data_IF_376769756908
#
_entry.id   IF_376769756908
#
_cell.length_a   1.000
_cell.length_b   1.000
_cell.length_c   1.000
_cell.angle_alpha   90.00
_cell.angle_beta   90.00
_cell.angle_gamma   90.00
#
_symmetry.space_group_name_H-M   'P 1'
#
loop_
_entity.id
_entity.type
_entity.pdbx_description
1 polymer ?
#
# COMPACT_ATOMS: atom_id res chain seq x y z
N UNK A 1 -10.19 -14.25 3.50
CA UNK A 1 -11.29 -12.44 3.60
C UNK A 1 -9.85 -11.63 3.44
N UNK A 2 -9.26 -11.13 2.37
CA UNK A 2 -8.60 -9.52 2.20
C UNK A 2 -9.42 -8.38 3.14
N UNK A 3 -8.86 -8.44 3.91
CA UNK A 3 -9.39 -6.59 4.94
C UNK A 3 -9.14 -6.17 4.14
N UNK A 4 -10.08 -5.29 3.29
CA UNK A 4 -9.69 -3.80 2.91
C UNK A 4 -9.90 -2.96 3.91
N UNK A 5 -9.21 -1.76 3.43
CA UNK A 5 -9.86 -0.60 4.98
C UNK A 5 -10.50 0.69 3.88
N UNK A 6 -12.10 0.26 3.94
CA UNK A 6 -12.44 1.55 2.95
C UNK A 6 -14.37 1.38 3.31
N UNK A 7 -14.23 2.51 4.07
CA UNK A 7 -16.12 3.23 4.06
C UNK A 7 -16.44 2.81 2.39
N UNK A 8 -17.61 2.49 2.26
CA UNK A 8 -18.24 2.86 0.83
C UNK A 8 -18.84 4.16 0.84
N UNK A 9 -18.41 5.45 0.87
CA UNK A 9 -19.40 6.34 0.51
C UNK A 9 -18.98 7.23 -1.09
N UNK A 10 -20.07 7.23 -1.72
CA UNK A 10 -19.47 8.09 -3.27
C UNK A 10 -19.03 9.13 -3.36
N UNK A 11 -19.10 9.87 -2.32
CA UNK A 11 -18.27 11.30 -2.54
C UNK A 11 -17.00 11.36 -1.86
N UNK A 12 -16.57 10.69 -1.30
CA UNK A 12 -15.45 10.77 -0.57
C UNK A 12 -14.00 9.71 -1.28
N UNK A 13 -13.89 10.37 -2.63
CA UNK A 13 -12.73 9.91 -3.07
C UNK A 13 -11.42 9.67 -2.14
N UNK A 14 -10.75 8.26 -1.41
CA UNK A 14 -9.80 8.57 -0.37
C UNK A 14 -8.39 9.47 -0.80
N UNK A 15 -8.16 10.14 -0.62
CA UNK A 15 -6.99 10.58 -0.40
C UNK A 15 -5.79 9.94 -0.17
N UNK A 16 -5.14 9.62 -0.97
CA UNK A 16 -3.74 8.89 -0.62
C UNK A 16 -2.62 8.88 0.84
N UNK A 17 -2.59 10.45 1.01
CA UNK A 17 -2.34 10.61 2.75
C UNK A 17 -3.13 9.90 4.06
N UNK A 18 -4.44 9.22 3.62
CA UNK A 18 -4.73 8.75 4.48
C UNK A 18 -4.49 6.73 4.55
N UNK A 19 -4.32 6.65 3.01
CA UNK A 19 -3.78 5.38 3.10
C UNK A 19 -2.38 5.28 4.00
N UNK A 20 -1.02 5.92 3.56
CA UNK A 20 -0.24 6.77 4.11
C UNK A 20 -0.26 6.52 5.35
N UNK A 21 -1.37 6.73 6.59
CA UNK A 21 -1.06 7.50 8.01
C UNK A 21 -1.85 5.97 8.29
N UNK A 22 -2.60 5.09 7.60
CA UNK A 22 -2.97 3.76 8.02
C UNK A 22 -1.78 2.94 7.94
N UNK A 23 -1.13 2.67 7.17
CA UNK A 23 -0.17 1.90 6.63
C UNK A 23 1.34 2.27 7.97
N UNK A 24 1.20 3.65 7.84
CA UNK A 24 2.31 3.72 9.16
C UNK A 24 1.94 3.41 10.38
N UNK A 25 0.54 3.72 10.81
CA UNK A 25 0.27 2.83 11.99
C UNK A 25 0.37 1.76 12.32
N UNK A 26 -0.55 1.08 11.00
CA UNK A 26 -0.32 -0.88 11.59
C UNK A 26 1.18 -1.26 11.38
N UNK A 27 2.68 -0.50 11.01
CA UNK A 27 3.69 -1.06 10.93
C UNK A 27 4.50 -0.86 12.01
N UNK A 28 3.92 0.49 12.82
CA UNK A 28 4.26 1.44 14.39
C UNK A 28 3.62 0.29 15.32
N UNK A 29 2.75 0.33 15.01
CA UNK A 29 2.10 -1.17 16.20
C UNK A 29 2.51 -2.32 16.26
N UNK A 30 2.78 -2.85 15.26
CA UNK A 30 3.37 -3.99 14.72
C UNK A 30 4.95 -4.16 15.40
N UNK A 31 5.72 -3.01 15.28
CA UNK A 31 7.13 -2.75 15.96
C UNK A 31 7.31 -2.62 17.87
N UNK A 32 6.22 -1.38 17.28
CA UNK A 32 5.79 -1.87 19.49
C UNK A 32 5.60 -2.90 20.07
N UNK A 33 4.94 -3.67 19.08
CA UNK A 33 4.00 -5.17 20.20
C UNK A 33 5.33 -5.85 20.17
N UNK A 34 6.27 -6.05 18.74
CA UNK A 34 7.58 -6.88 19.03
C UNK A 34 8.72 -6.60 19.67
N UNK A 35 8.59 -5.29 20.48
CA UNK A 35 10.08 -4.64 20.75
C UNK A 35 10.00 -5.34 22.53
N UNK A 36 8.20 -5.47 23.26
CA UNK A 36 8.19 -6.34 24.23
C UNK A 36 9.06 -4.88 25.38
N UNK A 37 9.47 -3.79 25.66
CA UNK A 37 10.23 -3.26 26.31
C UNK A 37 9.33 -2.62 27.21
N UNK A 38 8.46 -2.62 27.84
CA UNK A 38 7.72 -2.04 29.08
C UNK A 38 6.21 -2.03 29.57
N UNK A 39 6.18 -2.06 30.43
CA UNK A 39 4.43 -2.33 30.93
C UNK A 39 3.47 -1.32 30.42
N UNK A 40 3.32 -0.48 29.67
CA UNK A 40 2.43 -0.09 28.51
C UNK A 40 2.41 -0.83 27.15
N UNK A 41 3.64 -1.56 27.10
CA UNK A 41 3.10 -2.57 25.53
C UNK A 41 2.86 -4.02 26.10
N UNK A 42 3.04 -4.23 27.27
CA UNK A 42 2.52 -5.46 27.78
C UNK A 42 1.08 -5.33 27.53
N UNK A 43 0.26 -4.23 28.38
CA UNK A 43 -0.81 -4.01 28.38
C UNK A 43 -1.46 -3.72 26.69
N UNK A 44 -0.88 -3.50 26.00
CA UNK A 44 -1.10 -3.38 24.54
C UNK A 44 -1.63 -4.90 24.23
N UNK A 45 -0.42 -5.28 24.52
CA UNK A 45 -0.68 -6.90 23.97
C UNK A 45 -1.72 -7.79 24.28
N UNK A 46 -1.63 -7.82 25.56
CA UNK A 46 -3.04 -8.14 26.41
C UNK A 46 -4.25 -7.43 25.80
N UNK A 47 -4.31 -6.91 25.99
CA UNK A 47 -5.98 -6.26 24.85
C UNK A 47 -5.80 -6.73 23.70
N UNK A 48 -4.55 -6.76 22.42
CA UNK A 48 -4.80 -7.48 21.31
C UNK A 48 -5.20 -8.85 21.31
N UNK A 49 -5.01 -9.74 22.39
CA UNK A 49 -4.99 -10.69 23.04
C UNK A 49 -6.72 -10.97 23.58
N UNK A 50 -6.98 -10.24 24.14
CA UNK A 50 -8.47 -10.32 24.14
C UNK A 50 -9.61 -10.23 22.80
N UNK A 51 -8.95 -9.41 22.07
CA UNK A 51 -9.81 -8.75 20.88
C UNK A 51 -9.63 -10.08 19.85
N UNK A 52 -8.50 -10.63 19.50
CA UNK A 52 -8.20 -11.54 18.70
C UNK A 52 -7.30 -12.76 19.13
N UNK A 53 -7.50 -14.05 18.40
CA UNK A 53 -6.49 -14.95 19.10
C UNK A 53 -5.57 -14.98 19.72
N UNK A 54 -5.06 -15.39 20.99
CA UNK A 54 -3.36 -15.33 20.88
C UNK A 54 -2.41 -15.90 19.98
N UNK A 55 -2.60 -16.68 19.39
CA UNK A 55 -1.98 -17.70 18.93
C UNK A 55 -1.60 -16.67 17.52
N UNK A 56 -2.09 -15.83 16.94
CA UNK A 56 -2.54 -15.25 16.02
C UNK A 56 -1.35 -13.72 16.95
N UNK A 57 -1.91 -13.52 17.54
CA UNK A 57 -0.62 -11.97 17.98
C UNK A 57 0.40 -12.11 18.91
N UNK A 58 0.57 -13.95 18.65
CA UNK A 58 2.25 -14.42 19.13
C UNK A 58 2.75 -14.90 17.67
N UNK A 59 2.10 -15.01 16.81
CA UNK A 59 2.52 -15.40 15.89
C UNK A 59 3.05 -13.79 15.10
N UNK A 60 2.30 -13.02 14.99
CA UNK A 60 2.71 -11.41 14.33
C UNK A 60 3.68 -10.84 15.40
N UNK A 61 4.31 -11.03 16.69
CA UNK A 61 5.29 -10.59 17.42
C UNK A 61 6.35 -11.35 16.99
N UNK A 62 6.73 -12.83 16.62
CA UNK A 62 7.09 -13.54 16.56
C UNK A 62 7.79 -13.47 14.84
N UNK A 63 7.13 -13.17 14.11
CA UNK A 63 7.38 -12.75 12.40
C UNK A 63 7.59 -11.20 11.95
N UNK A 64 7.15 -10.08 12.78
CA UNK A 64 6.70 -8.69 12.58
C UNK A 64 6.19 -8.60 11.84
N UNK A 65 5.32 -9.61 11.53
CA UNK A 65 4.69 -9.53 10.00
C UNK A 65 3.06 -9.79 10.50
N UNK A 66 2.05 -9.84 9.66
CA UNK A 66 0.80 -9.66 9.58
C UNK A 66 0.85 -11.20 8.82
N UNK A 67 0.01 -12.31 9.23
CA UNK A 67 -0.04 -13.59 8.98
C UNK A 67 -0.80 -13.55 7.32
N UNK A 68 -1.31 -12.22 7.27
CA UNK A 68 -2.35 -12.08 5.67
C UNK A 68 -1.45 -11.25 5.07
N UNK A 69 -1.82 -10.62 3.58
CA UNK A 69 -1.09 -9.84 3.04
C UNK A 69 -2.36 -8.82 2.99
N UNK A 70 -1.36 -7.62 3.38
CA UNK A 70 -1.72 -5.80 3.35
C UNK A 70 -1.45 -5.03 1.71
N UNK A 71 -2.69 -5.05 1.72
CA UNK A 71 -2.80 -4.02 0.53
C UNK A 71 -3.21 -2.62 0.72
N UNK A 72 -2.44 -2.04 -0.14
CA UNK A 72 -3.24 -0.55 -0.12
C UNK A 72 -3.92 -0.47 -0.82
N UNK A 73 -5.06 0.43 -0.22
CA UNK A 73 -6.57 0.78 -0.97
C UNK A 73 -6.64 2.47 -0.65
N UNK A 74 -7.13 2.92 -2.29
CA UNK A 74 -7.07 4.53 -1.46
C UNK A 74 -6.29 5.24 -2.26
N UNK A 75 -7.25 6.41 -2.91
CA UNK A 75 -6.14 7.53 -3.80
C UNK A 75 -4.97 7.03 -4.95
N UNK A 76 -4.71 5.94 -5.26
CA UNK A 76 -4.28 5.30 -5.76
C UNK A 76 -4.78 5.77 -7.62
N UNK A 77 -3.60 6.39 -7.98
CA UNK A 77 -4.23 7.07 -8.97
C UNK A 77 -2.86 6.92 -10.39
N UNK A 78 -1.40 7.46 -9.80
CA UNK A 78 0.16 8.18 -10.29
C UNK A 78 0.55 6.57 -10.19
N UNK A 79 1.68 6.40 -10.87
CA UNK A 79 3.26 5.55 -10.76
C UNK A 79 3.97 5.80 -9.69
N UNK A 80 3.65 7.10 -9.20
CA UNK A 80 4.60 7.45 -8.18
C UNK A 80 3.55 7.32 -6.66
N UNK A 81 2.51 7.05 -6.63
CA UNK A 81 1.86 6.70 -5.34
C UNK A 81 1.93 4.95 -4.94
N UNK A 82 1.74 4.62 -6.04
CA UNK A 82 1.87 3.16 -6.15
C UNK A 82 3.50 2.83 -5.65
N UNK A 83 4.61 3.65 -6.43
CA UNK A 83 5.93 3.17 -5.76
C UNK A 83 6.21 3.32 -4.15
N UNK A 84 5.42 4.70 -4.37
CA UNK A 84 5.14 5.21 -2.16
C UNK A 84 4.82 3.83 -1.47
N UNK A 85 3.66 3.55 -2.22
CA UNK A 85 2.81 2.24 -0.97
C UNK A 85 3.87 1.29 -1.10
N UNK A 86 4.51 0.68 -2.30
CA UNK A 86 5.16 -0.33 -2.14
C UNK A 86 6.43 -0.16 -1.44
N UNK A 87 7.01 0.88 -1.16
CA UNK A 87 7.86 1.35 -0.33
C UNK A 87 7.97 1.61 1.36
N UNK A 88 6.69 1.70 1.46
CA UNK A 88 5.67 1.50 2.72
C UNK A 88 5.62 -0.13 3.43
N UNK A 89 5.91 -0.80 2.54
CA UNK A 89 6.05 -2.58 2.56
C UNK A 89 4.89 -2.78 2.59
N UNK A 90 4.09 -2.16 1.79
CA UNK A 90 2.97 -2.58 1.55
C UNK A 90 2.66 -4.15 0.46
N UNK A 91 1.89 -4.72 0.73
CA UNK A 91 2.44 -6.12 0.15
C UNK A 91 1.92 -6.28 -1.64
N UNK A 92 0.77 -5.15 -1.66
CA UNK A 92 0.35 -4.76 -3.06
C UNK A 92 -0.21 -2.96 -2.60
N UNK A 93 -1.16 -2.68 -4.26
CA UNK A 93 -2.11 -2.17 -4.01
C UNK A 93 -2.79 -2.31 -4.66
N UNK A 94 -4.34 -1.38 -4.82
CA UNK A 94 -5.66 -1.77 -4.98
C UNK A 94 -5.84 0.04 -5.87
N UNK A 95 -5.78 -0.20 -7.09
CA UNK A 95 -5.91 1.03 -8.11
C UNK A 95 -7.13 1.34 -7.88
N UNK A 96 -7.77 3.03 -8.08
CA UNK A 96 -8.80 3.35 -8.18
C UNK A 96 -9.32 2.95 -9.52
N UNK A 97 -10.89 2.76 -9.64
CA UNK A 97 -11.16 2.58 -11.07
C UNK A 97 -11.31 4.04 -12.14
N UNK A 98 -10.88 5.23 -11.50
CA UNK A 98 -10.49 6.34 -12.54
C UNK A 98 -9.21 6.08 -13.33
N UNK A 99 -8.53 5.17 -13.11
CA UNK A 99 -7.48 4.57 -14.03
C UNK A 99 -8.27 4.16 -15.75
N UNK A 100 -9.13 3.54 -15.26
CA UNK A 100 -10.19 3.13 -16.38
C UNK A 100 -10.51 4.33 -17.44
N UNK A 101 -10.71 5.69 -16.89
CA UNK A 101 -11.27 6.92 -17.41
C UNK A 101 -10.21 7.62 -18.13
N UNK A 102 -8.95 7.32 -18.51
CA UNK A 102 -8.56 8.05 -19.60
C UNK A 102 -8.46 7.51 -21.09
N UNK A 103 -8.19 8.73 -21.90
CA UNK A 103 -8.06 8.08 -23.09
C UNK A 103 -6.84 6.89 -23.73
N UNK A 104 -6.04 6.76 -23.06
CA UNK A 104 -5.49 5.14 -23.03
C UNK A 104 -4.59 4.49 -21.40
N UNK A 105 -6.33 3.94 -21.03
CA UNK A 105 -6.59 3.15 -20.20
C UNK A 105 -4.73 1.65 -19.84
N UNK A 106 -4.78 1.06 -20.91
CA UNK A 106 -4.13 0.08 -20.95
C UNK A 106 -2.45 0.67 -20.73
N UNK A 107 -1.76 1.55 -21.23
CA UNK A 107 -0.79 2.15 -21.10
C UNK A 107 -0.68 3.19 -19.84
N UNK A 108 -1.49 3.33 -19.14
CA UNK A 108 -1.91 4.04 -17.69
C UNK A 108 -1.61 2.57 -16.58
N UNK A 109 -2.35 1.29 -17.10
CA UNK A 109 -2.77 0.50 -16.05
C UNK A 109 -0.69 -0.37 -16.10
N UNK A 110 -0.27 -0.63 -17.66
CA UNK A 110 1.15 -1.05 -17.79
C UNK A 110 2.39 0.19 -16.77
N UNK A 111 1.34 1.06 -16.81
CA UNK A 111 2.66 1.88 -15.66
C UNK A 111 2.68 2.18 -14.42
N UNK A 112 1.56 1.84 -13.95
CA UNK A 112 1.04 1.45 -12.48
C UNK A 112 1.91 0.25 -12.36
N UNK A 113 1.39 -1.17 -13.18
CA UNK A 113 2.21 -2.05 -12.86
C UNK A 113 4.20 -2.11 -12.99
N UNK A 114 4.45 -1.49 -13.72
CA UNK A 114 5.59 -1.25 -13.56
C UNK A 114 6.18 -0.88 -12.74
N UNK A 115 5.85 0.55 -12.28
CA UNK A 115 5.75 1.29 -11.01
C UNK A 115 6.31 0.34 -9.78
N UNK A 116 5.00 -0.46 -9.66
CA UNK A 116 5.01 -2.04 -8.38
C UNK A 116 6.27 -2.41 -8.79
N UNK A 117 6.98 -3.21 -9.86
CA UNK A 117 7.64 -4.13 -10.05
C UNK A 117 9.02 -2.95 -10.05
N UNK A 118 9.32 -2.00 -10.28
CA UNK A 118 10.27 -1.16 -9.83
C UNK A 118 10.43 0.01 -9.23
N UNK A 119 9.79 -0.38 -7.84
CA UNK A 119 9.68 0.44 -6.70
C UNK A 119 10.78 1.12 -6.45
N UNK A 120 11.91 0.42 -6.10
CA UNK A 120 13.25 0.66 -5.87
C UNK A 120 14.20 1.61 -6.52
N UNK A 121 13.82 1.63 -8.01
CA UNK A 121 14.71 2.45 -9.22
C UNK A 121 14.53 3.13 -9.38
N UNK A 122 14.77 4.54 -8.95
CA UNK A 122 14.38 6.08 -8.94
C UNK A 122 14.28 6.07 -10.47
N UNK A 123 15.47 5.99 -11.79
CA UNK A 123 16.16 6.34 -12.61
C UNK A 123 14.17 5.26 -13.53
N UNK A 124 14.05 4.00 -13.42
CA UNK A 124 13.34 3.45 -14.25
C UNK A 124 11.63 4.32 -13.55
N UNK A 125 11.50 4.59 -12.35
CA UNK A 125 10.92 5.26 -12.03
C UNK A 125 10.32 6.56 -12.35
N UNK A 126 11.21 7.60 -12.22
CA UNK A 126 11.30 8.80 -13.67
C UNK A 126 10.97 8.80 -15.33
N UNK A 127 11.49 7.27 -15.33
CA UNK A 127 10.71 7.63 -17.03
C UNK A 127 9.36 6.64 -16.93
N UNK A 128 9.06 5.84 -16.38
CA UNK A 128 7.90 5.44 -15.85
C UNK A 128 6.64 6.79 -15.78
N UNK A 129 7.04 7.60 -14.86
CA UNK A 129 5.91 8.84 -14.86
C UNK A 129 6.32 9.32 -16.10
N UNK A 130 7.36 9.83 -16.53
CA UNK A 130 7.25 10.43 -17.84
C UNK A 130 6.32 10.03 -19.24
N UNK A 131 6.57 8.24 -19.14
CA UNK A 131 5.74 7.52 -20.04
C UNK A 131 4.32 7.83 -19.43
N UNK A 132 3.86 7.93 -18.45
CA UNK A 132 2.37 8.17 -18.25
C UNK A 132 2.04 9.57 -18.28
N UNK A 133 2.69 10.40 -18.33
CA UNK A 133 2.13 11.87 -18.60
C UNK A 133 2.09 12.04 -20.00
N UNK A 134 2.64 11.72 -20.46
CA UNK A 134 2.77 11.69 -22.17
C UNK A 134 1.30 11.83 -22.81
N UNK A 135 -0.01 12.14 -22.81
CA UNK A 135 -0.65 11.95 -23.29
C UNK A 135 -0.65 12.25 -24.83
N UNK A 136 0.09 11.70 -25.77
CA UNK A 136 -0.23 11.69 -27.16
C UNK A 136 0.65 10.20 -27.61
N UNK A 137 0.23 9.84 -28.65
CA UNK A 137 0.80 8.69 -29.57
C UNK A 137 2.44 8.42 -29.79
N UNK A 138 3.23 8.57 -28.46
CA UNK A 138 4.60 8.46 -28.51
C UNK A 138 4.82 7.28 -27.12
N UNK A 139 4.81 5.77 -27.33
CA UNK A 139 5.68 5.17 -26.62
C UNK A 139 5.84 4.25 -27.66
N UNK A 140 6.50 4.27 -28.61
CA UNK A 140 7.20 3.21 -29.19
C UNK A 140 8.81 2.88 -28.28
N UNK A 141 8.45 1.52 -27.76
CA UNK A 141 9.74 1.17 -26.99
C UNK A 141 10.35 1.56 -25.67
N UNK A 142 9.56 0.64 -24.64
CA UNK A 142 10.95 0.33 -22.99
C UNK A 142 10.70 -1.10 -22.75
N UNK A 143 11.60 -1.82 -23.40
CA UNK A 143 12.22 -2.87 -23.36
C UNK A 143 13.30 -3.09 -22.13
#
# INVERSE_FOLDING_TARGET
MVRTACKKDEENIPKIHETVKILRTIYEEIETIATKTDDSTIKKIKEYKEAASESLVDQVIKNKKLPVPLLADGGIMKPMDVAMMMRLKADGVVASAQVFRSPDPDRRIRSLVLAAVHHNDAKKLASICEAHELTGPKVANIT
#
